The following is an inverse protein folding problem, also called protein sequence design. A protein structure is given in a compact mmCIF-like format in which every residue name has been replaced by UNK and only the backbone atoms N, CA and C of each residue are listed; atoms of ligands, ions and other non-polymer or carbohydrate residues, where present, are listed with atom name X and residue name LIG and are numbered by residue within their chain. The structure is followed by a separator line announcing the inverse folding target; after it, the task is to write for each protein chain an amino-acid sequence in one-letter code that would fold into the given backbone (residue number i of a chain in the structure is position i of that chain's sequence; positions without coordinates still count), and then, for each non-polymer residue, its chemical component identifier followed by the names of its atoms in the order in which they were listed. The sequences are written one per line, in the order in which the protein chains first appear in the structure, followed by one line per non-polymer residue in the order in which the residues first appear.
data_IF_601715891105
#
_entry.id   IF_601715891105
#
_cell.length_a   1.000
_cell.length_b   1.000
_cell.length_c   1.000
_cell.angle_alpha   90.00
_cell.angle_beta   90.00
_cell.angle_gamma   90.00
#
_symmetry.space_group_name_H-M   'P 1'
#
loop_
_entity.id
_entity.type
_entity.pdbx_description
1 polymer ?
#
# COMPACT_ATOMS: atom_id res chain seq x y z
N UNK A 1 -8.26 -6.42 -18.20
CA UNK A 1 -7.11 -6.08 -17.36
C UNK A 1 -7.55 -6.06 -15.36
N UNK A 2 -7.40 -7.02 -14.90
CA UNK A 2 -8.27 -7.46 -13.60
C UNK A 2 -7.20 -6.84 -12.85
N UNK A 3 -7.70 -5.50 -12.26
CA UNK A 3 -7.35 -4.64 -11.55
C UNK A 3 -6.57 -5.78 -9.81
N UNK A 4 -5.68 -6.37 -9.79
CA UNK A 4 -5.59 -7.42 -9.00
C UNK A 4 -5.30 -6.24 -7.72
N UNK A 5 -5.54 -6.32 -6.43
CA UNK A 5 -5.88 -5.35 -5.62
C UNK A 5 -4.60 -6.41 -4.91
N UNK A 6 -3.52 -5.27 -4.18
CA UNK A 6 -2.83 -5.64 -3.53
C UNK A 6 -3.48 -5.97 -2.14
N UNK A 7 -3.11 -7.20 -1.59
CA UNK A 7 -3.15 -8.16 -0.10
C UNK A 7 -2.03 -8.22 0.63
N UNK A 8 -2.40 -8.02 1.83
CA UNK A 8 -1.69 -8.45 2.95
C UNK A 8 -0.70 -9.18 2.82
N UNK A 9 0.78 -8.80 3.15
CA UNK A 9 2.05 -9.85 2.57
C UNK A 9 2.35 -9.76 0.87
N UNK A 10 1.59 -8.74 0.58
CA UNK A 10 2.31 -8.42 -1.29
C UNK A 10 3.34 -7.65 -1.36
N UNK A 11 4.36 -7.68 -2.23
CA UNK A 11 4.95 -7.11 -2.80
C UNK A 11 4.74 -5.88 -3.76
N UNK A 12 4.53 -4.56 -3.15
CA UNK A 12 3.85 -3.88 -4.11
C UNK A 12 5.26 -2.43 -4.37
N UNK A 13 4.70 -1.92 -5.77
CA UNK A 13 5.81 -0.65 -5.90
C UNK A 13 4.73 -0.07 -6.44
N UNK A 14 5.14 1.67 -6.32
CA UNK A 14 4.61 2.73 -6.98
C UNK A 14 5.09 3.96 -7.55
N UNK A 15 4.91 4.49 -8.34
CA UNK A 15 5.59 5.47 -8.64
C UNK A 15 5.94 6.61 -7.92
N UNK A 16 7.43 7.43 -7.93
CA UNK A 16 7.61 8.64 -6.95
C UNK A 16 8.64 9.22 -7.94
N UNK A 17 8.31 10.25 -8.35
CA UNK A 17 8.95 11.19 -9.44
C UNK A 17 9.41 10.38 -10.59
N UNK A 18 10.57 10.29 -10.45
CA UNK A 18 11.40 9.28 -11.16
C UNK A 18 11.81 7.88 -11.04
N UNK A 19 11.50 7.64 -9.41
CA UNK A 19 11.60 6.30 -9.30
C UNK A 19 10.40 5.18 -8.72
N UNK A 20 10.51 4.08 -8.62
CA UNK A 20 9.70 3.15 -8.13
C UNK A 20 10.02 2.98 -6.89
N UNK A 21 9.73 3.28 -5.46
CA UNK A 21 10.04 2.51 -4.41
C UNK A 21 9.02 1.32 -4.40
N UNK A 22 9.92 0.53 -3.56
CA UNK A 22 8.64 -0.56 -3.36
C UNK A 22 8.40 -0.83 -1.56
N UNK A 23 7.67 -1.57 -1.28
CA UNK A 23 7.21 -1.95 0.17
C UNK A 23 6.45 -3.43 0.00
N UNK A 24 6.24 -3.83 1.02
CA UNK A 24 5.34 -4.84 1.94
C UNK A 24 4.18 -4.50 1.94
N UNK A 25 3.01 -4.87 2.03
CA UNK A 25 1.51 -4.59 2.26
C UNK A 25 1.38 -5.12 3.67
N UNK A 26 0.82 -4.16 4.77
CA UNK A 26 0.82 -4.59 5.75
C UNK A 26 -0.46 -4.52 6.48
N UNK A 27 -1.70 -3.53 5.92
CA UNK A 27 -3.05 -3.51 5.99
C UNK A 27 -3.54 -3.13 4.61
N UNK A 28 -4.66 -3.17 4.44
CA UNK A 28 -5.86 -2.76 3.33
C UNK A 28 -7.22 -2.21 3.80
N UNK A 29 -7.88 -1.15 3.75
CA UNK A 29 -9.28 -0.54 4.28
C UNK A 29 -9.81 -0.42 2.96
N UNK A 30 -10.77 -0.90 2.50
CA UNK A 30 -11.60 -0.98 1.72
C UNK A 30 -12.46 0.60 1.40
N UNK A 31 -12.77 1.00 3.12
CA UNK A 31 -13.66 2.25 3.55
C UNK A 31 -13.30 2.31 5.00
N UNK A 32 -13.21 3.44 4.71
CA UNK A 32 -12.68 4.85 5.99
C UNK A 32 -11.14 5.44 5.85
N UNK A 33 -11.01 5.90 7.00
CA UNK A 33 -9.74 6.87 6.91
C UNK A 33 -8.65 5.79 7.30
N UNK A 34 -7.24 5.47 6.75
CA UNK A 34 -6.13 4.85 7.36
C UNK A 34 -5.28 6.22 7.75
N UNK A 35 -4.96 6.45 9.16
CA UNK A 35 -4.02 7.15 9.84
C UNK A 35 -2.97 6.23 10.03
N UNK A 36 -1.59 6.49 9.84
CA UNK A 36 -0.34 5.59 9.96
C UNK A 36 0.04 6.87 10.81
N UNK A 37 1.24 6.47 11.77
CA UNK A 37 2.09 7.50 12.38
C UNK A 37 3.25 6.79 12.45
N UNK A 38 4.20 7.45 10.80
CA UNK A 38 5.68 6.64 10.59
C UNK A 38 6.57 7.36 11.31
N UNK A 39 7.53 6.25 11.59
CA UNK A 39 8.53 6.30 12.27
C UNK A 39 9.67 7.75 12.53
N UNK A 40 9.20 8.72 11.51
CA UNK A 40 9.70 10.14 11.70
C UNK A 40 9.09 10.62 12.50
N UNK A 41 8.08 11.21 12.83
CA UNK A 41 6.84 11.27 13.59
C UNK A 41 5.81 12.10 12.77
N UNK A 42 5.81 11.89 11.14
CA UNK A 42 4.65 12.48 10.49
C UNK A 42 3.61 11.57 10.12
N UNK A 43 2.28 12.23 10.37
CA UNK A 43 1.18 11.36 10.01
C UNK A 43 0.73 11.18 9.28
N UNK A 44 0.65 9.98 8.41
CA UNK A 44 0.05 9.91 6.76
C UNK A 44 -1.02 9.51 6.95
N UNK A 45 -2.35 10.06 6.13
CA UNK A 45 -3.73 10.08 6.24
C UNK A 45 -4.41 9.85 5.19
N UNK A 46 -4.99 8.79 4.61
CA UNK A 46 -5.23 8.60 3.06
C UNK A 46 -6.60 7.93 3.20
N UNK A 47 -7.48 8.37 2.81
CA UNK A 47 -9.18 7.84 2.57
C UNK A 47 -9.08 6.46 1.62
N UNK A 48 -9.71 5.89 1.77
CA UNK A 48 -10.32 4.41 1.72
C UNK A 48 -11.73 4.66 0.65
N UNK A 49 -11.59 4.58 -1.08
CA UNK A 49 -12.77 5.20 -1.67
C UNK A 49 -13.44 3.57 -1.37
N UNK A 50 -14.53 3.70 -2.10
CA UNK A 50 -15.36 1.96 -2.33
C UNK A 50 -14.99 1.86 -3.60
N UNK A 51 -14.37 2.22 -4.63
CA UNK A 51 -12.95 1.20 -5.70
C UNK A 51 -11.76 1.51 -5.89
N UNK A 52 -11.36 2.12 -4.88
CA UNK A 52 -10.04 2.50 -4.80
C UNK A 52 -9.58 2.12 -2.85
N UNK A 53 -9.31 0.73 -2.29
CA UNK A 53 -8.82 0.64 -0.81
C UNK A 53 -7.83 1.65 -0.32
N UNK A 54 -7.58 2.01 0.59
CA UNK A 54 -6.22 2.85 1.19
C UNK A 54 -5.33 1.44 1.39
N UNK A 55 -4.13 1.13 0.93
CA UNK A 55 -2.83 -0.05 1.48
C UNK A 55 -1.84 0.59 2.20
N UNK A 56 -1.63 0.09 3.66
CA UNK A 56 -0.64 0.61 4.56
C UNK A 56 0.46 -0.29 3.93
N UNK A 57 1.20 -0.13 3.55
CA UNK A 57 2.42 -0.36 2.98
C UNK A 57 3.90 0.07 3.92
N UNK A 58 4.16 -1.05 4.71
CA UNK A 58 5.61 -1.45 5.69
C UNK A 58 6.94 -1.52 4.82
N UNK A 59 7.74 -0.87 4.73
CA UNK A 59 9.34 -0.46 4.47
C UNK A 59 10.24 -0.05 5.44
N UNK A 60 11.39 -0.30 4.82
CA UNK A 60 12.55 -0.28 5.64
C UNK A 60 12.86 1.31 5.80
N UNK A 61 12.35 1.57 6.80
CA UNK A 61 12.82 3.32 7.47
C UNK A 61 11.61 4.18 7.12
N UNK A 62 10.65 4.11 6.45
CA UNK A 62 9.18 5.10 6.89
C UNK A 62 8.15 3.58 6.42
N UNK A 63 7.03 4.07 6.50
CA UNK A 63 5.68 3.49 6.43
C UNK A 63 5.07 4.52 5.55
N UNK A 64 4.09 3.52 4.66
CA UNK A 64 3.33 4.99 3.58
C UNK A 64 1.67 4.25 3.59
N UNK A 65 1.05 5.40 3.41
CA UNK A 65 -0.23 5.04 3.02
C UNK A 65 -1.22 5.59 1.81
N UNK A 66 -1.02 4.39 0.61
CA UNK A 66 -1.05 4.67 -0.66
C UNK A 66 -2.63 3.61 -1.04
N UNK A 67 -2.85 4.52 -2.10
CA UNK A 67 -4.05 3.59 -2.80
C UNK A 67 -4.39 2.65 -3.68
N UNK A 68 -4.80 1.26 -3.51
CA UNK A 68 -4.21 0.40 -4.53
C UNK A 68 -4.52 0.87 -6.41
N UNK A 69 -5.78 1.53 -6.63
CA UNK A 69 -4.87 1.91 -7.84
C UNK A 69 -3.61 2.50 -8.41
N UNK A 70 -3.14 3.24 -7.13
CA UNK A 70 -1.97 3.72 -7.32
C UNK A 70 -0.72 2.72 -7.00
N UNK A 71 -0.83 1.54 -6.87
CA UNK A 71 0.46 0.42 -6.46
C UNK A 71 0.33 -0.96 -7.75
N UNK A 72 1.53 -1.30 -7.79
CA UNK A 72 1.24 -2.27 -9.17
C UNK A 72 2.36 -3.14 -7.98
N UNK A 73 1.18 -4.59 -8.03
CA UNK A 73 2.16 -6.01 -7.44
C UNK A 73 2.85 -6.15 -8.15
N UNK A 74 4.19 -6.13 -7.50
CA UNK A 74 5.47 -7.02 -8.08
C UNK A 74 5.43 -8.33 -7.66
N UNK A 75 5.28 -8.66 -6.07
CA UNK A 75 5.10 -10.29 -6.04
C UNK A 75 4.09 -10.26 -5.18
N UNK A 76 2.97 -11.23 -5.74
CA UNK A 76 2.14 -11.86 -4.86
C UNK A 76 2.96 -12.60 -3.35
N UNK A 77 2.27 -12.37 -2.39
CA UNK A 77 2.57 -12.61 -1.19
C UNK A 77 2.40 -14.35 -1.27
N UNK A 78 3.38 -15.30 -0.64
CA UNK A 78 3.13 -16.85 -1.08
C UNK A 78 1.85 -17.17 -0.67
N UNK A 79 0.82 -16.66 -1.39
CA UNK A 79 -0.64 -17.99 -0.48
C UNK A 79 -0.15 -19.39 -0.87
N UNK A 80 0.45 -19.86 -0.45
CA UNK A 80 0.80 -21.48 -0.50
C UNK A 80 -0.42 -22.18 -0.82
N UNK A 81 -0.07 -22.61 -1.84
CA UNK A 81 -1.58 -23.60 -2.71
C UNK A 81 -1.76 -24.99 -1.92
#
# INVERSE_FOLDING_TARGET
MTKKEPEKGDKVSWKWGSGRPGGTVAETKQEGEIAIETKRGNTVKKNAEPGNPAVHIERSGNDVVKRASELTVEQKGSGNK
#
